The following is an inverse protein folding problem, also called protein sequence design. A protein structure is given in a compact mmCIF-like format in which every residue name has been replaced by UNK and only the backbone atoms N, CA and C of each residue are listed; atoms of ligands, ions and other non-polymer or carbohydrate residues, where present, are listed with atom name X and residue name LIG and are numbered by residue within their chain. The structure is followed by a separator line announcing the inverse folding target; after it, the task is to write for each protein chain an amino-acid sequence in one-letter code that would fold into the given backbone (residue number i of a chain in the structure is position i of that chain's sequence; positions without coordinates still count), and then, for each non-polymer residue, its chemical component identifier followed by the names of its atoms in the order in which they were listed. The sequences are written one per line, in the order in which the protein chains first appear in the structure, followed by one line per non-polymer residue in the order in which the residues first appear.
data_IF_645162984419
#
_entry.id   IF_645162984419
#
_cell.length_a   1.000
_cell.length_b   1.000
_cell.length_c   1.000
_cell.angle_alpha   90.00
_cell.angle_beta   90.00
_cell.angle_gamma   90.00
#
_symmetry.space_group_name_H-M   'P 1'
#
loop_
_entity.id
_entity.type
_entity.pdbx_description
1 polymer ?
#
# COMPACT_ATOMS: atom_id res chain seq x y z
N UNK A 1 -35.27 11.00 -58.76
CA UNK A 1 -33.85 10.30 -58.08
C UNK A 1 -34.43 10.64 -56.48
N UNK A 2 -34.40 9.17 -56.18
CA UNK A 2 -34.50 9.72 -54.37
C UNK A 2 -33.31 9.00 -54.13
N UNK A 3 -33.04 9.86 -52.97
CA UNK A 3 -31.89 9.49 -51.88
C UNK A 3 -32.22 8.72 -50.59
N UNK A 4 -31.80 7.75 -50.22
CA UNK A 4 -31.94 7.02 -48.82
C UNK A 4 -30.97 7.44 -48.27
N UNK A 5 -31.48 8.27 -46.72
CA UNK A 5 -29.67 7.85 -46.07
C UNK A 5 -29.67 6.93 -45.17
N UNK A 6 -28.59 6.94 -45.59
CA UNK A 6 -27.94 5.29 -44.79
C UNK A 6 -28.15 5.62 -43.22
N UNK A 7 -28.80 4.91 -42.60
CA UNK A 7 -29.10 4.82 -40.88
C UNK A 7 -27.82 4.06 -40.60
N UNK A 8 -26.75 4.86 -40.22
CA UNK A 8 -25.46 4.21 -39.37
C UNK A 8 -25.48 3.72 -37.95
N UNK A 9 -26.03 2.55 -37.81
CA UNK A 9 -26.17 2.06 -36.59
C UNK A 9 -25.11 1.85 -35.94
N UNK A 10 -24.36 2.66 -35.14
CA UNK A 10 -23.28 2.66 -33.86
C UNK A 10 -24.30 1.78 -33.32
N UNK A 11 -23.65 0.86 -32.87
CA UNK A 11 -23.72 0.00 -31.79
C UNK A 11 -22.27 0.37 -30.74
N UNK A 12 -22.62 1.43 -29.66
CA UNK A 12 -22.11 1.45 -28.48
C UNK A 12 -22.35 -0.31 -27.82
N UNK A 13 -21.25 -1.39 -28.33
CA UNK A 13 -20.64 -2.12 -27.25
C UNK A 13 -20.24 -1.46 -25.92
N UNK A 14 -20.93 -1.30 -24.84
CA UNK A 14 -20.59 -0.44 -23.80
C UNK A 14 -19.73 -1.88 -23.01
N UNK A 15 -18.78 -2.16 -23.41
CA UNK A 15 -17.73 -2.80 -22.27
C UNK A 15 -17.91 -2.25 -20.83
N UNK A 16 -19.24 -3.26 -20.26
CA UNK A 16 -19.05 -3.10 -19.04
C UNK A 16 -18.13 -4.16 -18.30
N UNK A 17 -16.98 -3.23 -17.81
CA UNK A 17 -16.12 -3.73 -16.65
C UNK A 17 -16.68 -4.51 -15.26
N UNK A 18 -17.57 -5.20 -15.54
CA UNK A 18 -18.05 -5.98 -14.51
C UNK A 18 -16.86 -6.36 -13.42
N UNK A 19 -16.76 -6.25 -12.51
CA UNK A 19 -15.62 -6.67 -11.71
C UNK A 19 -16.32 -7.82 -11.19
N UNK A 20 -15.97 -9.23 -11.82
CA UNK A 20 -15.91 -10.34 -11.63
C UNK A 20 -15.31 -11.08 -10.40
N UNK A 21 -16.45 -10.87 -9.36
CA UNK A 21 -16.01 -11.88 -8.39
C UNK A 21 -15.23 -13.07 -8.37
N UNK A 22 -14.21 -13.31 -8.18
CA UNK A 22 -13.17 -14.14 -8.11
C UNK A 22 -14.38 -15.83 -7.80
N UNK A 23 -14.47 -16.54 -8.46
CA UNK A 23 -15.10 -17.40 -8.60
C UNK A 23 -14.58 -18.73 -7.23
N UNK A 24 -15.82 -19.22 -6.39
CA UNK A 24 -15.09 -20.02 -5.27
C UNK A 24 -15.24 -21.01 -6.01
N UNK A 25 -13.97 -21.86 -5.24
CA UNK A 25 -14.06 -23.20 -5.42
C UNK A 25 -13.54 -24.15 -4.07
N UNK A 26 -13.35 -25.40 -4.35
CA UNK A 26 -12.76 -26.30 -3.16
C UNK A 26 -11.69 -26.28 -3.25
N UNK A 27 -10.94 -26.20 -2.23
CA UNK A 27 -9.29 -25.92 -2.16
C UNK A 27 -8.46 -27.13 -3.04
N UNK A 28 -9.29 -28.24 -3.19
CA UNK A 28 -9.08 -29.55 -4.06
C UNK A 28 -8.71 -29.37 -5.17
N UNK A 29 -9.82 -28.58 -5.75
CA UNK A 29 -9.52 -27.95 -7.28
C UNK A 29 -8.53 -27.29 -7.74
N UNK A 30 -7.63 -26.52 -6.56
CA UNK A 30 -6.68 -25.63 -6.83
C UNK A 30 -5.30 -26.34 -6.10
N UNK A 31 -5.10 -27.86 -6.11
CA UNK A 31 -4.25 -28.18 -5.47
C UNK A 31 -3.62 -28.27 -3.98
N UNK A 32 -5.19 -27.73 -3.48
CA UNK A 32 -4.71 -27.23 -2.13
C UNK A 32 -5.52 -28.19 -1.26
N UNK A 33 -4.70 -28.82 0.22
CA UNK A 33 -5.39 -29.81 1.07
C UNK A 33 -6.42 -28.91 2.11
N UNK A 34 -7.64 -28.59 2.18
CA UNK A 34 -8.30 -28.15 2.95
C UNK A 34 -8.28 -28.33 4.92
N UNK A 35 -7.67 -29.45 5.04
CA UNK A 35 -6.81 -29.92 6.20
C UNK A 35 -6.27 -28.91 6.68
N UNK A 36 -5.26 -28.41 5.69
CA UNK A 36 -4.26 -27.59 6.06
C UNK A 36 -4.67 -26.41 6.35
N UNK A 37 -5.70 -25.90 5.94
CA UNK A 37 -6.73 -24.14 6.43
C UNK A 37 -7.45 -24.02 7.45
N UNK A 38 -7.55 -25.41 8.10
CA UNK A 38 -7.69 -25.33 9.90
C UNK A 38 -6.85 -24.98 10.33
N UNK A 39 -5.61 -25.35 10.46
CA UNK A 39 -4.41 -24.79 10.82
C UNK A 39 -4.07 -22.96 11.28
N UNK A 40 -4.79 -22.56 9.89
CA UNK A 40 -5.18 -21.25 9.70
C UNK A 40 -6.53 -20.69 10.40
N UNK A 41 -7.29 -21.64 10.62
CA UNK A 41 -8.21 -21.28 11.21
C UNK A 41 -8.26 -21.12 12.98
N UNK A 42 -7.08 -22.04 13.40
CA UNK A 42 -6.96 -22.15 14.54
C UNK A 42 -6.43 -21.35 15.15
N UNK A 43 -5.00 -20.63 14.05
CA UNK A 43 -4.57 -19.66 14.60
C UNK A 43 -5.11 -18.21 14.72
N UNK A 44 -5.85 -18.27 14.39
CA UNK A 44 -6.98 -17.01 14.25
C UNK A 44 -7.34 -17.43 15.39
N UNK A 45 -8.43 -18.19 16.11
CA UNK A 45 -9.53 -18.77 16.68
C UNK A 45 -8.28 -18.19 18.30
N UNK A 46 -7.37 -19.33 18.46
CA UNK A 46 -6.73 -18.40 19.64
C UNK A 46 -6.24 -17.20 19.48
N UNK A 47 -5.73 -16.87 18.62
CA UNK A 47 -5.60 -15.33 18.77
C UNK A 47 -6.50 -13.92 19.16
N UNK A 48 -7.85 -14.60 18.80
CA UNK A 48 -9.35 -14.50 19.51
C UNK A 48 -9.59 -14.23 20.71
N UNK A 49 -9.35 -15.68 21.20
CA UNK A 49 -9.38 -16.09 22.25
C UNK A 49 -8.23 -15.43 23.57
N UNK A 50 -7.09 -15.46 23.08
CA UNK A 50 -6.02 -14.85 23.60
C UNK A 50 -6.29 -13.12 23.91
N UNK A 51 -7.45 -12.20 23.02
CA UNK A 51 -7.64 -11.08 22.71
C UNK A 51 -7.00 -10.82 22.01
N UNK A 52 -5.70 -10.91 21.39
CA UNK A 52 -4.66 -10.21 20.56
C UNK A 52 -5.15 -9.63 18.94
N UNK A 53 -6.43 -10.04 18.89
CA UNK A 53 -7.58 -9.38 17.84
C UNK A 53 -8.89 -9.72 18.17
N UNK A 54 -9.94 -8.67 17.85
CA UNK A 54 -11.79 -9.02 18.29
C UNK A 54 -11.68 -10.02 16.95
N UNK A 55 -11.34 -9.92 15.83
CA UNK A 55 -12.01 -11.28 14.57
C UNK A 55 -11.05 -10.64 13.79
N UNK A 56 -11.15 -11.57 12.38
CA UNK A 56 -10.43 -11.50 11.14
C UNK A 56 -11.26 -11.88 10.09
N UNK A 57 -10.81 -11.94 8.88
CA UNK A 57 -11.22 -12.15 7.57
C UNK A 57 -9.92 -12.76 6.97
N UNK A 58 -9.99 -14.02 6.50
CA UNK A 58 -9.53 -14.83 5.89
C UNK A 58 -9.67 -15.38 4.37
N UNK A 59 -9.01 -14.81 3.57
CA UNK A 59 -9.53 -14.75 2.30
C UNK A 59 -7.99 -15.75 1.12
N UNK A 60 -8.34 -17.37 0.63
CA UNK A 60 -6.84 -17.53 0.17
C UNK A 60 -6.87 -17.74 -1.49
N UNK A 61 -6.51 -17.01 -2.27
CA UNK A 61 -6.73 -17.12 -3.50
C UNK A 61 -5.65 -17.85 -4.26
N UNK A 62 -6.29 -18.92 -5.37
CA UNK A 62 -4.93 -19.34 -6.01
C UNK A 62 -5.62 -19.97 -7.60
N UNK A 63 -4.41 -19.25 -8.46
CA UNK A 63 -4.83 -19.58 -10.19
C UNK A 63 -6.16 -18.61 -10.16
N UNK A 64 -6.02 -17.83 -9.61
CA UNK A 64 -7.44 -16.66 -9.77
C UNK A 64 -8.81 -16.99 -9.34
N UNK A 65 -8.65 -18.03 -8.61
CA UNK A 65 -10.04 -18.73 -7.87
C UNK A 65 -9.99 -18.43 -6.22
N UNK A 66 -10.77 -18.07 -5.47
CA UNK A 66 -11.01 -18.25 -4.40
C UNK A 66 -11.15 -19.22 -3.90
N UNK A 67 -10.66 -20.17 -3.09
CA UNK A 67 -10.32 -21.43 -2.56
C UNK A 67 -10.97 -21.39 -1.14
N UNK A 68 -10.93 -20.78 -0.54
CA UNK A 68 -11.21 -20.16 0.93
C UNK A 68 -11.50 -18.96 1.59
N UNK A 69 -12.88 -18.74 1.84
CA UNK A 69 -12.97 -17.49 2.84
C UNK A 69 -14.24 -17.34 4.03
N UNK A 70 -13.81 -17.19 4.97
CA UNK A 70 -14.33 -17.56 6.07
C UNK A 70 -14.28 -15.97 7.46
N UNK A 71 -14.89 -15.57 7.91
CA UNK A 71 -14.81 -14.65 8.81
C UNK A 71 -14.78 -15.24 10.52
N UNK A 72 -14.24 -14.88 11.28
CA UNK A 72 -14.43 -14.76 12.51
C UNK A 72 -14.07 -14.02 13.47
N UNK A 73 -14.86 -14.10 14.66
CA UNK A 73 -14.70 -13.18 15.93
C UNK A 73 -15.79 -12.01 15.73
N UNK A 74 -15.28 -11.03 15.99
CA UNK A 74 -16.29 -9.93 16.02
C UNK A 74 -15.36 -8.98 14.99
N UNK A 75 -15.98 -7.64 14.27
CA UNK A 75 -15.58 -6.52 13.92
C UNK A 75 -15.54 -5.38 14.92
N UNK A 76 -16.29 -5.48 15.65
CA UNK A 76 -16.05 -4.75 17.16
C UNK A 76 -16.76 -5.15 18.34
N UNK A 77 -15.66 -4.84 19.49
CA UNK A 77 -15.79 -5.10 20.73
C UNK A 77 -16.80 -4.38 21.68
N UNK A 78 -16.56 -2.67 21.39
CA UNK A 78 -16.52 -1.58 21.86
C UNK A 78 -17.54 -0.65 20.96
N UNK A 79 -18.59 0.22 21.72
CA UNK A 79 -19.26 -0.13 22.84
C UNK A 79 -20.54 -0.86 22.94
N UNK A 80 -20.52 -1.36 21.57
CA UNK A 80 -21.36 -3.02 21.52
C UNK A 80 -20.52 -4.00 20.47
N UNK A 81 -20.74 -5.24 20.98
CA UNK A 81 -20.39 -6.31 20.37
C UNK A 81 -21.38 -6.61 19.10
N UNK A 82 -20.57 -6.14 17.69
CA UNK A 82 -20.66 -6.80 16.23
C UNK A 82 -20.00 -7.69 15.32
N UNK A 83 -20.57 -9.01 15.18
CA UNK A 83 -20.34 -9.78 14.36
C UNK A 83 -19.06 -9.36 13.53
N UNK A 84 -17.65 -10.23 12.84
CA UNK A 84 -17.23 -10.24 11.71
C UNK A 84 -17.89 -11.21 10.71
N UNK A 85 -18.15 -10.36 9.54
CA UNK A 85 -18.60 -10.29 8.04
C UNK A 85 -17.32 -10.58 7.33
N UNK A 86 -17.81 -11.91 5.88
CA UNK A 86 -17.03 -11.19 4.67
C UNK A 86 -16.76 -10.04 3.84
N UNK A 87 -17.93 -9.47 4.21
CA UNK A 87 -18.04 -8.19 3.83
C UNK A 87 -17.84 -6.63 4.37
N UNK A 88 -17.17 -7.10 5.75
CA UNK A 88 -17.01 -6.36 6.65
C UNK A 88 -15.73 -5.07 6.02
N UNK A 89 -15.88 -4.10 6.02
CA UNK A 89 -15.21 -2.98 5.94
C UNK A 89 -13.90 -3.18 6.80
N UNK A 90 -12.86 -2.71 6.15
CA UNK A 90 -11.25 -2.39 7.40
C UNK A 90 -10.70 -1.43 6.86
N UNK A 91 -10.47 -0.47 7.80
CA UNK A 91 -8.87 0.25 7.77
C UNK A 91 -8.19 -0.34 7.61
N UNK A 92 -7.22 -0.52 6.06
CA UNK A 92 -6.13 -0.96 5.35
C UNK A 92 -4.75 -0.46 6.18
N UNK A 93 -5.09 0.62 6.55
CA UNK A 93 -3.90 1.11 7.56
C UNK A 93 -1.79 1.02 6.14
N UNK A 94 -1.44 0.11 7.34
CA UNK A 94 -0.08 0.28 5.73
C UNK A 94 -0.19 -0.77 4.73
N UNK A 95 -1.30 -1.37 4.67
CA UNK A 95 -1.79 -1.77 3.36
C UNK A 95 -1.71 -0.85 2.10
N UNK A 96 -2.23 0.05 2.53
CA UNK A 96 -2.21 1.51 1.67
C UNK A 96 -1.06 1.73 0.83
N UNK A 97 0.01 1.62 1.63
CA UNK A 97 1.33 1.86 0.52
C UNK A 97 1.67 1.10 -0.46
N UNK A 98 1.20 -0.34 -0.41
CA UNK A 98 1.28 -1.14 -1.68
C UNK A 98 0.42 -0.95 -2.49
N UNK A 99 -1.05 -0.95 -1.87
CA UNK A 99 -2.18 -0.85 -2.91
C UNK A 99 -2.78 0.30 -3.36
N UNK A 100 -2.22 1.63 -3.06
CA UNK A 100 -2.49 2.97 -3.56
C UNK A 100 -1.01 3.54 -3.78
N UNK A 101 -0.44 3.90 -2.82
CA UNK A 101 0.89 4.73 -3.26
C UNK A 101 1.90 3.84 -4.40
N UNK A 102 2.45 3.19 -3.92
CA UNK A 102 2.89 2.01 -4.97
C UNK A 102 2.55 2.19 -6.20
N UNK A 103 1.14 2.10 -6.58
CA UNK A 103 0.58 1.47 -7.60
C UNK A 103 0.21 2.81 -8.36
N UNK A 104 -0.10 4.00 -7.73
CA UNK A 104 0.23 5.56 -8.08
C UNK A 104 1.53 5.25 -9.02
N UNK A 105 2.36 5.35 -8.20
CA UNK A 105 3.91 5.69 -8.90
C UNK A 105 3.95 4.97 -9.95
N UNK A 106 3.64 3.27 -10.07
CA UNK A 106 3.74 2.43 -10.93
C UNK A 106 3.17 3.09 -12.39
N UNK A 107 2.40 3.55 -11.97
CA UNK A 107 1.14 4.21 -13.27
C UNK A 107 1.75 5.35 -13.72
N UNK A 108 2.35 6.30 -12.76
CA UNK A 108 3.16 7.63 -13.38
C UNK A 108 4.30 7.11 -14.25
N UNK A 109 5.09 6.09 -13.95
CA UNK A 109 6.38 5.62 -14.12
C UNK A 109 5.98 4.98 -15.53
N UNK A 110 4.46 3.56 -15.81
CA UNK A 110 4.01 4.13 -17.32
C UNK A 110 3.78 4.53 -18.22
N UNK A 111 3.04 5.58 -17.58
CA UNK A 111 2.99 7.50 -18.47
C UNK A 111 4.05 7.92 -18.57
N UNK A 112 5.29 7.71 -18.41
CA UNK A 112 6.62 8.31 -18.73
C UNK A 112 6.96 9.65 -17.51
N UNK A 113 5.78 9.48 -16.79
CA UNK A 113 5.97 11.05 -15.52
C UNK A 113 7.13 11.05 -14.75
N UNK A 114 7.47 9.95 -14.44
CA UNK A 114 8.84 9.43 -13.40
C UNK A 114 9.44 8.14 -13.89
N UNK A 115 10.29 7.81 -13.63
CA UNK A 115 11.07 6.79 -13.53
C UNK A 115 11.81 6.49 -12.00
N UNK A 116 11.86 5.00 -12.00
CA UNK A 116 12.44 4.49 -10.83
C UNK A 116 13.98 4.27 -9.71
N UNK A 117 14.43 4.62 -10.75
CA UNK A 117 16.10 5.67 -10.92
C UNK A 117 16.17 6.79 -10.56
N UNK A 118 14.81 7.82 -10.75
CA UNK A 118 15.06 9.20 -10.47
C UNK A 118 15.32 9.61 -9.55
N UNK A 119 16.51 10.38 -8.93
CA UNK A 119 16.62 10.65 -7.84
C UNK A 119 15.81 11.94 -7.10
N UNK A 120 15.24 11.35 -5.57
CA UNK A 120 13.75 11.99 -5.10
C UNK A 120 14.10 13.69 -5.09
N UNK A 121 15.51 13.92 -4.99
CA UNK A 121 15.39 15.49 -5.44
C UNK A 121 15.45 16.53 -6.60
N UNK A 122 14.75 15.40 -7.95
CA UNK A 122 14.31 15.79 -9.17
C UNK A 122 12.77 16.63 -8.75
N UNK A 123 12.36 15.85 -8.19
CA UNK A 123 10.81 16.25 -7.65
C UNK A 123 10.80 17.43 -6.44
N UNK A 124 11.74 16.71 -5.56
CA UNK A 124 11.86 17.84 -4.02
C UNK A 124 13.26 18.15 -4.04
N UNK A 125 13.62 18.88 -4.91
CA UNK A 125 14.78 19.87 -4.41
C UNK A 125 15.76 20.05 -3.36
N UNK A 126 15.14 19.99 -2.34
CA UNK A 126 16.01 20.22 -0.91
C UNK A 126 16.01 18.95 -0.18
N UNK A 127 15.48 18.04 -0.75
CA UNK A 127 15.65 16.50 -0.24
C UNK A 127 16.97 15.68 -0.41
N UNK A 128 17.54 15.97 0.73
CA UNK A 128 18.90 15.90 0.80
C UNK A 128 19.41 14.35 0.61
N UNK A 129 20.77 14.13 0.00
CA UNK A 129 21.16 12.65 -0.19
C UNK A 129 21.66 12.17 1.16
N UNK A 130 21.95 11.45 1.12
CA UNK A 130 22.59 10.54 2.33
C UNK A 130 24.15 11.20 2.15
N UNK A 131 24.75 11.42 3.35
CA UNK A 131 26.10 11.77 3.19
C UNK A 131 26.97 10.84 4.43
N UNK A 132 28.25 10.41 4.09
CA UNK A 132 29.31 9.48 5.51
C UNK A 132 29.23 10.65 6.16
N UNK A 133 29.11 10.05 7.58
CA UNK A 133 29.64 11.08 8.88
C UNK A 133 30.98 11.99 8.44
N UNK A 134 32.58 11.51 7.51
CA UNK A 134 33.51 12.16 7.11
C UNK A 134 33.30 13.41 5.90
N UNK A 135 32.47 13.11 5.58
CA UNK A 135 31.66 14.10 4.48
C UNK A 135 32.16 13.09 3.05
N UNK A 136 33.17 12.08 3.06
CA UNK A 136 34.12 12.14 1.72
C UNK A 136 32.96 10.60 0.72
N UNK A 137 31.70 10.39 1.22
CA UNK A 137 30.80 9.12 0.59
C UNK A 137 29.57 10.07 0.30
N UNK A 138 29.22 10.02 -0.25
CA UNK A 138 27.56 10.56 -0.79
C UNK A 138 27.03 9.77 -1.92
N UNK A 139 26.04 9.32 -1.33
CA UNK A 139 24.92 8.39 -2.09
C UNK A 139 23.27 9.15 -2.27
N UNK A 140 22.53 9.11 -3.66
CA UNK A 140 22.14 9.97 -3.70
C UNK A 140 20.39 8.93 -3.55
N UNK A 141 19.32 9.24 -3.28
CA UNK A 141 18.52 8.47 -2.92
C UNK A 141 17.42 8.81 -3.79
N UNK A 142 16.96 7.53 -4.35
CA UNK A 142 16.31 7.05 -5.48
C UNK A 142 14.80 6.83 -5.47
N UNK A 143 13.83 6.78 -6.35
CA UNK A 143 12.13 6.33 -6.10
C UNK A 143 12.32 4.79 -5.37
N UNK A 144 13.00 4.39 -6.28
CA UNK A 144 13.29 3.00 -6.03
C UNK A 144 13.57 2.55 -4.98
N UNK A 145 14.13 3.05 -3.97
CA UNK A 145 14.97 3.00 -2.90
C UNK A 145 13.88 4.00 -1.68
N UNK A 146 12.80 4.66 -2.32
CA UNK A 146 11.56 4.84 -1.29
C UNK A 146 10.41 4.10 -1.26
N UNK A 147 9.75 3.13 -2.44
CA UNK A 147 9.77 1.55 -2.26
C UNK A 147 10.10 0.49 -1.62
N UNK A 148 11.02 0.29 -1.36
CA UNK A 148 11.80 -1.02 -1.36
C UNK A 148 12.01 -0.90 0.27
N UNK A 149 12.10 0.19 0.84
CA UNK A 149 12.43 0.74 2.14
C UNK A 149 13.96 0.75 2.72
N UNK A 150 14.95 0.84 1.40
CA UNK A 150 16.41 0.70 1.45
C UNK A 150 16.74 2.46 1.31
N UNK A 151 15.81 3.31 1.68
CA UNK A 151 16.58 5.06 1.60
C UNK A 151 17.69 5.63 2.62
N UNK A 152 17.34 4.29 3.92
CA UNK A 152 17.95 4.91 5.09
C UNK A 152 17.29 6.33 5.62
N UNK A 153 16.07 6.52 5.29
CA UNK A 153 15.13 6.76 6.37
C UNK A 153 14.20 6.49 7.41
N UNK A 154 14.52 6.98 8.84
CA UNK A 154 14.12 6.78 10.01
C UNK A 154 12.46 6.30 9.71
N UNK A 155 12.29 5.57 10.55
CA UNK A 155 10.77 4.92 10.78
C UNK A 155 9.43 6.07 10.68
N UNK A 156 9.84 7.14 11.59
CA UNK A 156 8.54 7.81 11.85
C UNK A 156 9.42 9.18 11.92
N UNK A 157 8.37 10.11 11.90
CA UNK A 157 8.80 11.78 12.36
C UNK A 157 8.86 11.93 13.35
N UNK A 158 9.66 12.98 14.88
CA UNK A 158 8.89 13.26 15.89
C UNK A 158 7.65 14.53 15.75
N UNK A 159 6.40 13.29 15.66
CA UNK A 159 5.42 14.42 14.96
C UNK A 159 4.84 15.75 16.14
N UNK A 160 5.59 15.35 17.89
CA UNK A 160 5.06 16.12 18.62
C UNK A 160 5.74 17.44 18.67
N UNK A 161 6.90 17.51 18.00
CA UNK A 161 7.95 18.54 18.08
C UNK A 161 7.84 19.08 16.85
N UNK A 162 7.67 18.41 15.38
CA UNK A 162 6.87 19.32 14.04
C UNK A 162 5.57 20.03 14.55
N UNK A 163 4.84 19.50 15.15
CA UNK A 163 3.29 20.04 15.58
C UNK A 163 3.85 21.70 16.20
N UNK A 164 4.61 21.55 17.38
CA UNK A 164 5.23 22.57 18.29
C UNK A 164 5.79 23.73 17.29
N UNK A 165 6.36 23.13 16.48
CA UNK A 165 7.20 23.99 15.31
C UNK A 165 6.48 24.53 14.28
N UNK A 166 5.77 23.93 13.07
CA UNK A 166 4.83 23.90 12.28
C UNK A 166 3.12 24.31 12.58
N UNK A 167 2.64 23.78 13.78
CA UNK A 167 1.16 23.47 13.71
C UNK A 167 1.18 22.43 13.25
N UNK A 168 -0.54 22.27 13.15
CA UNK A 168 -1.33 20.60 13.44
C UNK A 168 -2.46 20.79 12.21
N UNK A 169 -2.60 20.26 11.56
CA UNK A 169 -1.74 19.39 10.48
C UNK A 169 -0.82 20.88 9.82
N UNK A 170 0.57 20.26 9.60
CA UNK A 170 1.39 21.16 8.37
C UNK A 170 2.40 19.65 7.39
N UNK A 171 1.30 19.66 6.59
CA UNK A 171 2.15 18.47 5.46
C UNK A 171 3.37 18.97 4.71
N UNK A 172 3.49 20.46 4.44
CA UNK A 172 4.99 20.96 4.62
C UNK A 172 5.68 20.74 5.31
N UNK A 173 5.74 20.97 6.14
CA UNK A 173 6.34 20.79 7.58
C UNK A 173 7.09 19.94 7.92
N UNK A 174 6.13 18.62 7.77
CA UNK A 174 6.45 17.51 7.52
C UNK A 174 7.65 16.42 6.15
N UNK A 175 7.20 17.29 5.00
CA UNK A 175 7.90 17.45 3.84
C UNK A 175 9.32 18.04 3.79
N UNK A 176 9.21 19.15 5.10
CA UNK A 176 11.15 19.77 5.51
C UNK A 176 11.63 19.07 6.19
N UNK A 177 10.95 18.32 7.63
CA UNK A 177 11.64 17.52 7.98
C UNK A 177 12.38 16.37 7.20
N UNK A 178 11.37 15.41 6.44
CA UNK A 178 11.66 14.71 5.57
C UNK A 178 12.93 14.92 4.46
N UNK A 179 13.08 16.06 4.40
CA UNK A 179 13.83 16.18 3.23
C UNK A 179 15.32 16.42 3.70
N UNK A 180 15.38 16.99 4.93
CA UNK A 180 16.55 17.36 6.19
C UNK A 180 17.20 16.69 7.20
N UNK A 181 15.59 15.72 7.63
CA UNK A 181 16.29 14.71 8.57
C UNK A 181 17.60 13.55 8.42
N UNK A 182 18.50 13.39 9.40
CA UNK A 182 19.36 12.20 9.01
C UNK A 182 18.98 11.29 8.15
N UNK A 183 20.00 10.44 7.52
CA UNK A 183 19.73 8.78 7.21
C UNK A 183 20.66 8.16 8.09
N UNK A 184 19.49 7.13 8.64
CA UNK A 184 20.15 5.82 9.62
C UNK A 184 21.09 4.95 9.02
N UNK A 185 21.33 4.74 7.65
CA UNK A 185 22.21 4.27 6.61
C UNK A 185 22.45 4.32 5.31
N UNK A 186 23.17 4.05 4.54
CA UNK A 186 23.84 4.63 3.38
C UNK A 186 22.70 3.84 2.66
N UNK A 187 21.88 4.48 1.44
CA UNK A 187 20.94 3.27 0.70
C UNK A 187 21.32 2.40 -0.15
N UNK A 188 20.44 1.18 -0.22
CA UNK A 188 20.80 0.37 -0.56
C UNK A 188 21.83 -0.79 0.05
N UNK A 189 22.20 -0.23 1.15
CA UNK A 189 22.85 -1.31 2.32
C UNK A 189 21.99 -1.97 3.08
N UNK A 190 20.94 -1.62 3.48
CA UNK A 190 19.85 -2.19 4.80
C UNK A 190 18.70 -2.52 4.33
N UNK A 191 17.67 -2.82 5.04
CA UNK A 191 16.55 -2.53 5.05
C UNK A 191 15.92 -1.76 6.31
N UNK A 192 15.11 -0.77 6.32
CA UNK A 192 14.39 -0.25 7.42
C UNK A 192 12.84 0.09 7.05
N UNK A 193 11.62 -0.50 7.49
CA UNK A 193 10.57 -0.12 7.25
C UNK A 193 10.16 1.44 7.89
N UNK A 194 9.95 2.31 6.62
CA UNK A 194 9.98 3.64 7.21
C UNK A 194 8.48 4.07 6.40
N UNK A 195 7.81 4.97 7.50
CA UNK A 195 6.56 5.57 6.95
C UNK A 195 6.70 7.17 5.93
N UNK A 196 7.97 7.22 6.28
CA UNK A 196 8.49 8.60 5.73
C UNK A 196 8.70 8.16 4.24
N UNK A 197 8.78 7.36 3.69
CA UNK A 197 9.68 6.98 2.37
C UNK A 197 8.40 7.15 1.63
N UNK A 198 6.85 6.75 2.20
CA UNK A 198 5.53 6.43 1.79
C UNK A 198 4.47 8.13 1.37
N UNK A 199 5.08 8.84 2.69
CA UNK A 199 4.77 10.25 3.06
C UNK A 199 5.90 10.69 1.45
N UNK A 200 6.83 10.61 1.39
CA UNK A 200 8.03 11.14 0.21
C UNK A 200 7.37 11.15 -1.28
N UNK A 201 6.67 9.70 -1.41
CA UNK A 201 5.89 9.07 -3.04
C UNK A 201 4.89 9.97 -2.69
N UNK A 202 3.94 9.85 -1.67
CA UNK A 202 2.46 10.47 -1.65
C UNK A 202 3.15 11.71 -2.42
N UNK A 203 3.85 12.73 -2.17
CA UNK A 203 4.03 14.15 -2.40
C UNK A 203 4.88 14.27 -3.52
N UNK A 204 5.38 12.96 -4.36
CA UNK A 204 5.84 13.29 -5.46
C UNK A 204 4.72 13.05 -6.47
N UNK A 205 3.60 12.21 -6.07
CA UNK A 205 3.19 12.00 -6.91
C UNK A 205 2.07 12.94 -7.39
N UNK A 206 1.91 13.92 -6.05
CA UNK A 206 0.55 15.27 -6.48
C UNK A 206 1.31 16.26 -7.08
#
# INVERSE_FOLDING_TARGET
MKLLPSFFFFVLLALQANAQSLQRVAPEQVGMDSRHLLYADEAIETAIANKDIPGAVLAVVRNGKMAYLKASGNKRVYPNTEPMTVNTIFDMASCSKPMSTAICTHILAERGKLRLLDPVSLYIPEFKSWMSEDGKDKKIIRIADLLTHTSGLPPYAPTSELEKQYGSPSPDGMIEYIANCHRDFKPQTDFQYSCLNYITLQRIIE
#
